data_IF_817322348267
#
_entry.id   IF_817322348267
#
_cell.length_a   1.000
_cell.length_b   1.000
_cell.length_c   1.000
_cell.angle_alpha   90.00
_cell.angle_beta   90.00
_cell.angle_gamma   90.00
#
_symmetry.space_group_name_H-M   'P 1'
#
loop_
_entity.id
_entity.type
_entity.pdbx_description
1 polymer ?
#
# COMPACT_ATOMS: atom_id res chain seq x y z
N UNK A 1 23.40 -11.40 41.72
CA UNK A 1 22.03 -10.58 41.67
C UNK A 1 22.08 -9.57 40.32
N UNK A 2 21.32 -9.92 39.24
CA UNK A 2 21.77 -9.02 37.88
C UNK A 2 20.93 -8.18 37.90
N UNK A 3 20.70 -7.07 37.98
CA UNK A 3 19.98 -5.79 38.11
C UNK A 3 18.86 -5.76 36.58
N UNK A 4 17.39 -4.83 36.92
CA UNK A 4 16.56 -4.80 35.54
C UNK A 4 17.13 -3.70 34.49
N UNK A 5 17.94 -3.42 34.68
CA UNK A 5 19.10 -1.75 33.94
C UNK A 5 19.23 -2.40 32.56
N UNK A 6 18.95 -4.07 31.93
CA UNK A 6 19.20 -4.35 30.58
C UNK A 6 17.53 -4.06 29.73
N UNK A 7 16.41 -3.50 30.66
CA UNK A 7 15.31 -3.89 30.43
C UNK A 7 15.42 -2.12 29.91
N UNK A 8 15.85 -1.45 30.55
CA UNK A 8 15.88 0.42 30.73
C UNK A 8 16.21 0.28 29.11
N UNK A 9 17.46 -0.05 28.81
CA UNK A 9 18.19 0.14 27.94
C UNK A 9 17.67 -0.30 26.23
N UNK A 10 17.03 -1.50 26.74
CA UNK A 10 16.36 -2.12 25.44
C UNK A 10 15.26 -1.00 25.33
N UNK A 11 13.88 -0.60 26.34
CA UNK A 11 12.97 -0.08 25.48
C UNK A 11 13.77 1.50 25.15
N UNK A 12 14.72 1.87 25.85
CA UNK A 12 15.09 3.46 25.16
C UNK A 12 15.39 3.00 23.87
N UNK A 13 16.31 1.76 23.15
CA UNK A 13 16.88 1.26 22.05
C UNK A 13 15.43 1.46 21.02
N UNK A 14 14.42 0.73 21.53
CA UNK A 14 13.09 0.19 21.07
C UNK A 14 12.41 1.78 20.70
N UNK A 15 12.22 2.78 21.87
CA UNK A 15 11.45 3.98 21.41
C UNK A 15 12.58 5.00 20.49
N UNK A 16 13.59 4.73 20.28
CA UNK A 16 14.56 5.38 19.25
C UNK A 16 14.47 4.89 17.58
N UNK A 17 14.29 3.31 17.50
CA UNK A 17 13.93 3.03 16.40
C UNK A 17 12.21 2.94 16.02
N UNK A 18 11.59 3.23 16.90
CA UNK A 18 10.08 3.24 16.62
C UNK A 18 10.07 5.46 16.36
N UNK A 19 10.64 5.55 16.72
CA UNK A 19 11.06 7.21 16.30
C UNK A 19 11.10 7.74 14.94
N UNK A 20 12.41 6.86 14.69
CA UNK A 20 13.07 6.77 13.13
C UNK A 20 11.52 6.22 12.45
N UNK A 21 11.67 4.99 12.50
CA UNK A 21 10.38 4.37 11.20
C UNK A 21 9.07 5.06 11.49
N UNK A 22 8.54 5.74 12.33
CA UNK A 22 7.46 7.16 12.03
C UNK A 22 8.22 8.40 11.45
N UNK A 23 9.47 8.61 11.48
CA UNK A 23 9.80 9.53 10.83
C UNK A 23 10.13 9.47 9.35
N UNK A 24 9.80 8.21 9.09
CA UNK A 24 10.14 7.66 7.46
C UNK A 24 8.57 7.94 7.16
N UNK A 25 7.57 7.78 7.55
CA UNK A 25 6.02 7.76 7.35
C UNK A 25 5.43 9.38 6.79
N UNK A 26 4.43 9.51 6.15
CA UNK A 26 4.06 10.64 5.52
C UNK A 26 3.46 11.13 6.97
N UNK A 27 3.38 13.17 6.58
CA UNK A 27 2.62 13.30 7.56
C UNK A 27 1.07 12.98 8.14
N UNK A 28 0.29 12.48 6.76
CA UNK A 28 -0.80 11.96 7.06
C UNK A 28 -0.88 10.47 7.88
N UNK A 29 -0.37 10.09 7.41
CA UNK A 29 -0.58 8.54 7.93
C UNK A 29 0.51 8.68 9.18
N UNK A 30 1.08 9.64 9.96
CA UNK A 30 1.78 10.05 11.61
C UNK A 30 0.61 10.21 12.35
N UNK A 31 -0.65 11.74 11.25
CA UNK A 31 -1.63 12.08 12.22
C UNK A 31 -2.66 10.63 11.94
N UNK A 32 -2.90 10.11 10.86
CA UNK A 32 -3.67 8.92 11.30
C UNK A 32 -3.68 8.06 12.55
N UNK A 33 -2.28 7.53 12.47
CA UNK A 33 -1.71 7.14 13.97
C UNK A 33 -2.06 8.05 15.07
N UNK A 34 -1.81 8.98 15.10
CA UNK A 34 -1.90 9.67 16.67
C UNK A 34 -3.33 10.11 16.89
N UNK A 35 -4.40 10.16 15.36
CA UNK A 35 -5.49 10.15 15.97
C UNK A 35 -6.42 8.52 16.35
N UNK A 36 -5.93 7.74 16.38
CA UNK A 36 -6.05 6.20 16.75
C UNK A 36 -6.66 5.51 15.23
N UNK A 37 -6.82 6.56 14.09
CA UNK A 37 -7.34 6.27 13.01
C UNK A 37 -6.55 4.76 12.16
N UNK A 38 -5.73 4.57 12.69
CA UNK A 38 -4.27 3.87 11.81
C UNK A 38 -3.89 2.85 12.92
N UNK A 39 -3.39 2.04 12.72
CA UNK A 39 -2.22 0.82 13.84
C UNK A 39 -1.25 -0.03 13.07
N UNK A 40 -0.24 0.74 13.97
CA UNK A 40 1.03 -0.35 13.42
C UNK A 40 1.09 -2.27 13.77
N UNK A 41 1.29 -2.83 12.88
CA UNK A 41 0.71 -4.24 12.94
C UNK A 41 2.85 -4.19 12.37
N UNK A 42 3.15 -5.56 13.36
CA UNK A 42 4.30 -5.77 13.74
C UNK A 42 3.97 -7.12 12.94
N UNK A 43 4.59 -7.61 11.55
CA UNK A 43 4.84 -8.68 10.56
C UNK A 43 6.43 -9.26 11.13
N UNK A 44 6.22 -10.40 11.00
CA UNK A 44 7.81 -11.71 11.62
C UNK A 44 8.47 -10.72 9.71
N UNK A 45 9.66 -10.42 9.86
CA UNK A 45 10.45 -10.65 8.66
C UNK A 45 10.91 -12.18 8.53
N UNK A 46 10.76 -12.78 8.22
CA UNK A 46 11.45 -13.85 7.96
C UNK A 46 12.75 -13.82 7.28
N UNK A 47 14.20 -14.23 7.37
CA UNK A 47 15.19 -13.73 7.04
C UNK A 47 15.12 -14.42 5.93
N UNK A 48 15.56 -14.01 4.72
CA UNK A 48 15.81 -14.73 3.03
C UNK A 48 16.67 -15.43 3.04
N UNK A 49 16.22 -16.45 2.92
CA UNK A 49 17.31 -17.60 3.36
C UNK A 49 17.58 -17.77 1.72
N UNK A 50 19.26 -17.63 1.98
CA UNK A 50 19.75 -17.53 0.57
C UNK A 50 19.67 -19.49 0.54
N UNK A 51 19.08 -19.51 -0.10
CA UNK A 51 18.88 -21.37 -0.75
C UNK A 51 18.13 -21.22 -1.65
N UNK A 52 18.35 -22.02 -3.07
CA UNK A 52 17.53 -22.35 -4.41
C UNK A 52 17.07 -23.91 -3.40
N UNK A 53 15.33 -23.91 -3.14
CA UNK A 53 14.41 -24.65 -3.42
C UNK A 53 13.22 -24.24 -2.92
N UNK A 54 12.38 -24.80 -4.32
CA UNK A 54 11.31 -24.50 -4.80
C UNK A 54 9.96 -25.23 -3.46
N UNK A 55 8.58 -24.54 -4.23
CA UNK A 55 7.68 -25.08 -3.72
C UNK A 55 6.69 -24.59 -4.69
N UNK A 56 6.04 -25.30 -5.07
CA UNK A 56 5.07 -25.08 -6.53
C UNK A 56 3.89 -24.39 -6.05
N UNK A 57 3.36 -24.19 -6.84
CA UNK A 57 2.09 -22.82 -7.18
C UNK A 57 1.93 -21.50 -6.57
N UNK A 58 2.91 -20.32 -7.44
CA UNK A 58 1.66 -19.35 -7.67
C UNK A 58 2.59 -18.99 -8.84
N UNK A 59 1.52 -18.28 -9.60
CA UNK A 59 1.18 -17.91 -10.43
C UNK A 59 2.28 -17.23 -11.49
N UNK A 60 3.11 -17.02 -12.89
CA UNK A 60 4.40 -16.00 -12.96
C UNK A 60 4.34 -14.78 -12.85
N UNK A 61 4.92 -14.53 -11.68
CA UNK A 61 4.99 -12.92 -10.46
C UNK A 61 6.24 -12.71 -11.73
N UNK A 62 6.08 -12.34 -13.27
CA UNK A 62 6.84 -11.60 -13.53
C UNK A 62 7.54 -10.58 -12.87
N UNK A 63 8.52 -9.91 -13.05
CA UNK A 63 9.24 -8.71 -12.12
C UNK A 63 8.77 -7.68 -13.19
N UNK A 64 7.55 -6.97 -13.12
CA UNK A 64 7.39 -5.75 -13.52
C UNK A 64 8.10 -4.42 -12.43
N UNK A 65 8.90 -3.97 -11.95
CA UNK A 65 9.38 -2.92 -11.55
C UNK A 65 8.73 -2.44 -10.83
N UNK A 66 7.11 -2.34 -10.27
CA UNK A 66 6.27 -1.57 -9.97
C UNK A 66 5.49 -1.65 -8.47
N UNK A 67 6.09 -1.35 -7.72
CA UNK A 67 5.50 -1.48 -6.18
C UNK A 67 3.69 -1.10 -6.27
N UNK A 68 2.74 -2.76 -6.25
CA UNK A 68 1.50 -2.13 -6.78
C UNK A 68 0.42 -2.18 -5.55
N UNK A 69 1.44 -2.02 -4.30
CA UNK A 69 1.16 -1.40 -3.26
C UNK A 69 0.95 0.12 -2.75
N UNK A 70 2.81 0.53 -3.01
CA UNK A 70 2.51 1.51 -3.27
C UNK A 70 1.90 2.44 -4.07
N UNK A 71 1.77 1.80 -5.66
CA UNK A 71 0.73 2.78 -6.73
C UNK A 71 -0.96 2.53 -6.22
N UNK A 72 -1.44 1.78 -5.40
CA UNK A 72 -2.87 1.71 -4.71
C UNK A 72 -2.60 2.83 -3.77
N UNK A 73 -2.07 3.11 -2.91
CA UNK A 73 -1.41 4.11 -1.96
C UNK A 73 -1.60 5.36 -2.64
N UNK A 74 -0.89 5.09 -3.38
CA UNK A 74 -0.66 6.96 -4.54
C UNK A 74 -1.84 6.98 -5.13
N UNK A 75 -2.81 6.42 -6.18
CA UNK A 75 -4.29 6.57 -6.41
C UNK A 75 -5.09 6.85 -5.19
N UNK A 76 -5.03 6.29 -4.17
CA UNK A 76 -5.73 6.56 -2.59
C UNK A 76 -5.65 7.78 -2.25
N UNK A 77 -4.00 8.59 -2.92
CA UNK A 77 -4.03 10.40 -2.05
C UNK A 77 -4.73 11.11 -3.36
N UNK A 78 -4.68 10.52 -4.30
CA UNK A 78 -5.08 11.30 -5.63
C UNK A 78 -6.60 11.99 -5.46
N UNK A 79 -6.88 13.16 -5.29
CA UNK A 79 -8.37 13.85 -5.29
C UNK A 79 -8.99 13.98 -6.71
N UNK A 80 -7.87 14.25 -7.39
CA UNK A 80 -8.93 14.16 -8.85
C UNK A 80 -8.43 13.22 -9.73
N UNK A 81 -9.60 12.85 -10.70
CA UNK A 81 -9.77 11.84 -11.80
C UNK A 81 -8.02 12.09 -12.34
N UNK A 82 -8.17 13.59 -12.76
CA UNK A 82 -7.33 13.54 -14.13
C UNK A 82 -5.63 13.26 -13.64
N UNK A 83 -5.54 13.32 -12.50
CA UNK A 83 -4.29 12.98 -11.76
C UNK A 83 -3.40 11.56 -11.60
N UNK A 84 -4.68 11.12 -11.28
CA UNK A 84 -5.31 9.59 -11.57
C UNK A 84 -4.88 9.01 -12.89
N UNK A 85 -5.40 9.15 -14.09
CA UNK A 85 -5.37 8.95 -15.14
C UNK A 85 -4.07 9.58 -15.53
N UNK A 86 -3.48 10.37 -15.24
CA UNK A 86 -2.39 10.64 -16.13
C UNK A 86 -0.97 9.87 -15.13
N UNK A 87 -1.20 9.65 -14.44
CA UNK A 87 -0.33 8.62 -13.52
C UNK A 87 -0.10 7.04 -14.34
N UNK A 88 -1.70 6.73 -14.62
CA UNK A 88 -1.92 5.48 -14.74
C UNK A 88 -1.37 5.21 -16.34
N UNK A 89 -1.67 6.41 -17.36
CA UNK A 89 -1.21 5.87 -18.60
C UNK A 89 -0.33 5.67 -19.42
N UNK A 90 1.35 6.32 -18.43
CA UNK A 90 2.24 5.68 -19.18
C UNK A 90 2.55 3.94 -18.82
N UNK A 91 1.36 3.66 -17.90
CA UNK A 91 1.32 1.89 -17.24
C UNK A 91 1.25 0.87 -18.61
N UNK A 92 1.92 0.07 -18.20
CA UNK A 92 1.49 -0.88 -19.18
C UNK A 92 0.18 -1.93 -18.63
N UNK A 93 -0.74 -2.36 -19.71
CA UNK A 93 -1.90 -3.27 -19.51
C UNK A 93 -1.71 -3.94 -18.54
N UNK A 94 -0.48 -4.94 -18.73
CA UNK A 94 -0.32 -5.86 -17.60
C UNK A 94 -0.37 -5.60 -16.05
N UNK A 95 0.47 -4.31 -15.77
CA UNK A 95 0.45 -4.10 -14.50
C UNK A 95 -1.12 -2.88 -14.12
N UNK A 96 -1.70 -2.29 -14.84
CA UNK A 96 -2.90 -1.90 -15.06
C UNK A 96 -3.73 -3.09 -14.22
N UNK A 97 -3.74 -4.61 -15.01
CA UNK A 97 -4.90 -5.69 -14.99
C UNK A 97 -4.27 -5.93 -13.45
N UNK A 98 -3.17 -6.44 -13.07
CA UNK A 98 -2.74 -6.62 -11.79
C UNK A 98 -3.06 -5.61 -10.62
N UNK A 99 -3.03 -4.40 -10.85
CA UNK A 99 -3.93 -3.60 -9.60
C UNK A 99 -5.11 -3.68 -10.07
N UNK A 100 -6.02 -3.62 -10.80
CA UNK A 100 -7.63 -4.05 -10.88
C UNK A 100 -7.74 -5.44 -9.38
N UNK A 101 -7.06 -6.14 -10.38
CA UNK A 101 -6.88 -7.58 -9.49
C UNK A 101 -6.66 -7.59 -8.10
N UNK A 102 -5.84 -6.51 -7.82
CA UNK A 102 -5.85 -6.39 -6.40
C UNK A 102 -6.52 -5.73 -6.00
N UNK A 103 -7.10 -4.50 -6.06
CA UNK A 103 -8.65 -4.10 -6.03
C UNK A 103 -10.04 -4.29 -5.82
N UNK A 104 -9.80 -5.58 -6.42
CA UNK A 104 -11.17 -6.49 -6.42
C UNK A 104 -11.91 -6.23 -7.59
N UNK A 105 -11.40 -5.47 -8.27
CA UNK A 105 -12.09 -5.20 -10.07
C UNK A 105 -12.57 -6.66 -10.72
N UNK A 106 -13.33 -6.76 -10.55
CA UNK A 106 -13.98 -8.05 -11.60
C UNK A 106 -14.37 -7.56 -13.39
N UNK A 107 -13.66 -8.53 -13.91
CA UNK A 107 -14.63 -8.09 -15.53
C UNK A 107 -13.51 -7.49 -16.05
N UNK A 108 -12.45 -7.13 -15.82
CA UNK A 108 -11.24 -6.51 -16.09
C UNK A 108 -9.92 -7.13 -17.55
N UNK A 109 -10.31 -8.22 -18.08
CA UNK A 109 -9.69 -8.86 -18.59
C UNK A 109 -9.63 -8.27 -20.29
N UNK A 110 -11.41 -8.21 -20.09
CA UNK A 110 -11.83 -8.06 -21.79
C UNK A 110 -11.56 -6.49 -22.32
N UNK A 111 -11.60 -5.25 -21.31
CA UNK A 111 -11.85 -3.98 -21.18
C UNK A 111 -10.45 -3.30 -22.05
N UNK A 112 -10.48 -2.10 -22.72
CA UNK A 112 -9.67 -1.28 -22.90
C UNK A 112 -8.46 -0.53 -21.93
N UNK A 113 -7.62 -0.56 -22.68
CA UNK A 113 -6.62 0.38 -21.63
C UNK A 113 -7.11 1.55 -20.92
N UNK A 114 -8.41 2.36 -21.66
CA UNK A 114 -8.59 3.20 -21.12
C UNK A 114 -9.95 3.62 -20.43
N UNK A 115 -10.55 2.49 -20.77
CA UNK A 115 -11.77 2.10 -19.98
C UNK A 115 -11.43 1.14 -18.63
N UNK A 116 -10.17 0.58 -18.61
CA UNK A 116 -9.61 0.51 -17.63
C UNK A 116 -9.15 1.01 -16.69
N UNK A 117 -8.24 1.96 -16.98
CA UNK A 117 -8.07 3.47 -16.20
C UNK A 117 -8.92 4.18 -15.51
N UNK A 118 -10.06 4.44 -16.72
CA UNK A 118 -11.29 4.85 -15.83
C UNK A 118 -12.33 4.41 -14.86
N UNK A 119 -11.76 2.89 -14.95
CA UNK A 119 -12.81 2.27 -13.84
C UNK A 119 -11.85 1.82 -12.50
N UNK A 120 -10.37 1.98 -12.52
CA UNK A 120 -9.26 2.33 -11.81
C UNK A 120 -9.85 3.21 -10.68
N UNK A 121 -9.78 4.58 -11.65
CA UNK A 121 -9.97 6.05 -11.42
C UNK A 121 -11.33 6.51 -10.31
N UNK A 122 -12.54 5.46 -11.17
CA UNK A 122 -14.19 5.56 -10.29
C UNK A 122 -13.93 4.80 -9.45
N UNK A 123 -13.51 3.30 -9.29
CA UNK A 123 -13.49 2.87 -8.05
C UNK A 123 -12.85 3.43 -6.96
N UNK A 124 -11.42 4.31 -7.00
CA UNK A 124 -10.29 4.24 -6.02
C UNK A 124 -11.18 6.34 -5.35
N UNK A 125 -11.48 6.82 -6.42
CA UNK A 125 -11.93 8.22 -6.31
C UNK A 125 -12.85 8.44 -6.09
N UNK A 126 -14.34 7.58 -7.27
CA UNK A 126 -15.56 7.59 -6.73
C UNK A 126 -16.25 7.28 -5.25
N UNK A 127 -15.91 5.82 -5.06
CA UNK A 127 -16.20 5.43 -3.69
C UNK A 127 -15.27 6.68 -2.15
N UNK A 128 -15.09 7.40 -2.62
CA UNK A 128 -14.06 8.44 -1.56
C UNK A 128 -14.94 9.39 -1.52
N UNK A 129 -15.30 9.49 -2.99
CA UNK A 129 -16.04 11.04 -3.20
C UNK A 129 -17.44 10.75 -2.36
N UNK A 130 -18.45 9.91 -2.34
CA UNK A 130 -19.49 9.30 -1.93
C UNK A 130 -19.39 8.78 -0.49
N UNK A 131 -18.25 8.62 0.00
CA UNK A 131 -17.98 8.24 1.20
C UNK A 131 -17.65 9.79 2.26
N UNK A 132 -17.10 10.70 1.89
CA UNK A 132 -16.85 12.12 2.09
C UNK A 132 -17.86 12.33 2.49
N UNK A 133 -19.19 12.39 1.04
CA UNK A 133 -20.13 13.26 1.12
C UNK A 133 -21.07 12.20 2.19
N UNK A 134 -20.73 11.60 2.96
CA UNK A 134 -21.79 10.81 3.82
C UNK A 134 -21.14 11.03 5.47
N UNK A 135 -20.09 11.23 5.23
CA UNK A 135 -19.30 11.82 6.60
C UNK A 135 -19.43 13.57 6.43
N UNK A 136 -19.94 14.05 5.66
CA UNK A 136 -20.17 15.58 5.67
C UNK A 136 -21.53 15.86 6.43
N UNK A 137 -22.54 14.85 6.30
CA UNK A 137 -23.76 15.24 6.71
C UNK A 137 -24.11 14.80 7.92
#
# INVERSE_FOLDING_TARGET
>A
MSGPESAGDVAVVVLARVGELLAGLSAADALALAQGRARLVVAPVAPLRDGPDRPVGAGPSAPSGVDLAAASATLDAFVHRRDGTEYLTPWAMRDLRALAARLGLRGVAGLRKAELVERLVDRTIGFRAASAAVRAR
#
